data_IF_261489901200
#
_entry.id   IF_261489901200
#
_cell.length_a   1.000
_cell.length_b   1.000
_cell.length_c   1.000
_cell.angle_alpha   90.00
_cell.angle_beta   90.00
_cell.angle_gamma   90.00
#
_symmetry.space_group_name_H-M   'P 1'
#
loop_
_entity.id
_entity.type
_entity.pdbx_description
1 polymer ?
#
# COMPACT_ATOMS: atom_id res chain seq x y z
N UNK A 1 -6.66 11.59 -6.12
CA UNK A 1 -6.46 10.57 -5.35
C UNK A 1 -6.16 9.43 -5.94
N UNK A 2 -7.14 8.77 -6.62
CA UNK A 2 -6.53 7.40 -7.15
C UNK A 2 -5.59 7.84 -8.52
N UNK A 3 -6.08 8.71 -9.59
CA UNK A 3 -5.16 9.21 -10.91
C UNK A 3 -4.39 9.80 -10.29
N UNK A 4 -3.44 10.51 -9.02
CA UNK A 4 -2.54 10.85 -8.71
C UNK A 4 -1.83 9.42 -8.24
N UNK A 5 -1.89 8.59 -7.33
CA UNK A 5 -1.89 7.26 -7.03
C UNK A 5 -1.24 6.26 -8.43
N UNK A 6 -1.84 6.67 -9.37
CA UNK A 6 -1.47 6.45 -10.44
C UNK A 6 -0.52 6.84 -11.73
N UNK A 7 -0.14 8.15 -11.51
CA UNK A 7 0.76 9.01 -11.90
C UNK A 7 2.20 8.69 -11.62
N UNK A 8 2.11 8.70 -9.78
CA UNK A 8 3.20 8.32 -8.72
C UNK A 8 3.57 7.00 -9.15
N UNK A 9 2.91 6.03 -9.21
CA UNK A 9 3.33 5.09 -9.36
C UNK A 9 3.36 4.11 -11.09
N UNK A 10 3.43 4.88 -11.95
CA UNK A 10 3.18 4.39 -12.98
C UNK A 10 4.60 3.66 -13.78
N UNK A 11 5.42 3.79 -13.50
CA UNK A 11 6.23 2.68 -13.93
C UNK A 11 5.85 1.10 -13.23
N UNK A 12 5.36 1.26 -11.99
CA UNK A 12 5.39 0.05 -11.78
C UNK A 12 3.96 -0.42 -12.10
N UNK A 13 3.46 -0.30 -12.81
CA UNK A 13 1.98 -0.03 -13.41
C UNK A 13 2.14 0.00 -14.98
N UNK A 14 2.60 0.30 -15.64
CA UNK A 14 2.10 0.34 -17.27
C UNK A 14 3.20 -0.99 -17.73
N UNK A 15 3.99 -1.42 -17.33
CA UNK A 15 4.68 -3.16 -17.38
C UNK A 15 4.09 -4.12 -16.91
N UNK A 16 2.57 -4.25 -16.62
CA UNK A 16 1.98 -5.19 -15.90
C UNK A 16 1.15 -5.47 -17.36
N UNK A 17 0.12 -6.17 -17.72
CA UNK A 17 -0.98 -6.91 -18.57
C UNK A 17 -2.28 -5.84 -18.33
N UNK A 18 -2.75 -5.27 -18.99
CA UNK A 18 -3.89 -4.82 -19.02
C UNK A 18 -4.71 -4.94 -17.52
N UNK A 19 -5.13 -6.35 -17.51
CA UNK A 19 -6.10 -7.04 -16.93
C UNK A 19 -5.50 -7.08 -15.44
N UNK A 20 -4.25 -6.43 -15.15
CA UNK A 20 -3.43 -6.75 -13.60
C UNK A 20 -3.17 -5.56 -13.04
N UNK A 21 -3.49 -4.29 -14.55
CA UNK A 21 -3.05 -3.17 -14.12
C UNK A 21 -4.24 -2.19 -12.85
N UNK A 22 -5.27 -2.97 -12.85
CA UNK A 22 -6.30 -1.97 -12.26
C UNK A 22 -6.02 -2.49 -11.41
N UNK A 23 -5.90 -4.11 -11.44
CA UNK A 23 -5.53 -4.80 -9.45
C UNK A 23 -4.77 -4.36 -8.71
N UNK A 24 -3.27 -3.90 -9.23
CA UNK A 24 -2.44 -3.75 -8.51
C UNK A 24 -2.23 -2.06 -8.34
N UNK A 25 -3.48 -1.23 -9.72
CA UNK A 25 -3.78 0.08 -9.33
C UNK A 25 -4.30 0.07 -7.89
N UNK A 26 -5.49 -0.64 -7.77
CA UNK A 26 -6.02 -1.08 -6.42
C UNK A 26 -5.60 -0.92 -5.23
N UNK A 27 -4.57 -1.99 -5.03
CA UNK A 27 -3.67 -2.94 -4.14
C UNK A 27 -2.56 -1.03 -3.71
N UNK A 28 -2.32 -0.56 -4.52
CA UNK A 28 -1.36 0.57 -4.89
C UNK A 28 -2.06 1.42 -3.99
N UNK A 29 -3.44 1.91 -4.45
CA UNK A 29 -3.78 2.77 -3.95
C UNK A 29 -4.12 2.57 -2.20
N UNK A 30 -4.51 1.61 -2.15
CA UNK A 30 -4.85 1.17 -0.36
C UNK A 30 -3.68 1.37 0.16
N UNK A 31 -2.43 0.86 0.00
CA UNK A 31 -0.73 0.76 0.22
C UNK A 31 -0.57 2.21 0.64
N UNK A 32 -0.97 3.52 0.02
CA UNK A 32 -0.84 4.84 0.09
C UNK A 32 -1.77 5.32 1.37
N UNK A 33 -3.33 4.80 0.84
CA UNK A 33 -3.91 5.64 1.57
C UNK A 33 -3.96 5.22 3.03
N UNK A 34 -3.68 3.71 3.70
CA UNK A 34 -3.29 3.48 4.54
C UNK A 34 -2.08 4.00 5.49
N UNK A 35 -0.92 4.48 4.58
CA UNK A 35 0.09 5.49 5.28
C UNK A 35 -0.56 7.10 5.45
N UNK A 36 -1.35 7.42 4.67
CA UNK A 36 -2.08 8.84 4.94
C UNK A 36 -2.88 8.78 6.34
N UNK A 37 -3.35 7.65 6.63
CA UNK A 37 -3.94 7.59 7.90
C UNK A 37 -3.31 7.42 8.82
N UNK A 38 -2.07 6.36 8.74
CA UNK A 38 -1.00 6.33 9.65
C UNK A 38 -0.54 7.44 10.21
N UNK A 39 0.16 8.51 9.04
CA UNK A 39 0.49 9.61 9.41
C UNK A 39 -0.54 10.67 9.68
N UNK A 40 -1.49 10.59 10.12
CA UNK A 40 -2.79 11.79 10.52
C UNK A 40 -2.39 12.14 11.98
N UNK A 41 -2.43 13.19 12.69
CA UNK A 41 -2.24 13.54 13.69
C UNK A 41 -3.10 12.50 15.12
N UNK A 42 -4.51 12.31 14.78
CA UNK A 42 -5.60 11.45 15.26
C UNK A 42 -4.69 9.89 15.57
N UNK A 43 -3.82 9.55 14.93
CA UNK A 43 -3.49 8.13 14.90
C UNK A 43 -2.23 8.22 15.66
N UNK A 44 -1.18 9.32 15.48
CA UNK A 44 0.03 9.61 15.80
C UNK A 44 -0.16 9.82 17.36
N UNK A 45 -1.10 11.15 17.85
CA UNK A 45 -1.47 11.36 19.23
C UNK A 45 -2.08 9.77 19.96
N UNK A 46 -2.99 9.20 18.91
CA UNK A 46 -3.41 7.75 19.79
C UNK A 46 -2.13 6.65 19.99
N UNK A 47 -1.26 6.59 19.28
CA UNK A 47 -0.41 5.54 19.59
C UNK A 47 0.99 6.75 20.87
N UNK A 48 0.97 8.20 20.68
CA UNK A 48 2.02 8.88 21.70
C UNK A 48 1.66 9.02 22.72
N UNK A 49 0.09 8.82 23.24
CA UNK A 49 -0.54 8.47 24.49
C UNK A 49 -0.41 7.06 24.51
N UNK A 50 0.04 6.14 24.26
CA UNK A 50 0.17 4.49 24.46
C UNK A 50 -1.33 3.73 24.04
N UNK A 51 -2.20 4.56 23.22
CA UNK A 51 -3.31 3.61 23.09
C UNK A 51 -3.13 2.24 22.04
N UNK A 52 -3.17 1.57 22.37
CA UNK A 52 -3.31 0.30 21.39
C UNK A 52 -4.70 0.21 20.59
N UNK A 53 -4.08 1.19 19.30
CA UNK A 53 -4.93 1.03 17.64
C UNK A 53 -3.83 0.74 16.73
N UNK A 54 -3.98 -0.14 15.76
CA UNK A 54 -3.65 -0.61 14.39
C UNK A 54 -4.66 0.18 13.27
N UNK A 55 -3.68 0.37 12.32
CA UNK A 55 -4.60 0.58 10.59
C UNK A 55 -3.82 -0.51 9.85
N UNK A 56 -4.65 -0.91 9.16
CA UNK A 56 -4.89 -2.19 8.36
C UNK A 56 -5.36 -1.88 6.68
N UNK A 57 -4.64 -2.89 5.97
CA UNK A 57 -4.79 -2.58 4.62
C UNK A 57 -5.30 -3.67 3.80
N UNK A 58 -6.07 -3.93 3.60
CA UNK A 58 -6.83 -4.48 2.57
C UNK A 58 -7.52 -4.48 1.67
N UNK A 59 -7.51 -5.52 0.43
CA UNK A 59 -8.06 -5.61 -0.57
C UNK A 59 -8.97 -6.90 -0.94
N UNK A 60 -10.32 -6.37 -1.24
CA UNK A 60 -11.53 -7.39 -1.83
C UNK A 60 -11.68 -7.70 -3.35
N UNK A 61 -11.25 -8.98 -3.30
CA UNK A 61 -11.60 -9.46 -4.78
C UNK A 61 -12.95 -9.70 -5.27
N UNK A 62 -13.54 -8.97 -6.29
CA UNK A 62 -14.67 -9.21 -6.35
C UNK A 62 -15.17 -10.39 -7.08
N UNK A 63 -14.16 -11.25 -7.59
CA UNK A 63 -13.88 -12.26 -8.79
C UNK A 63 -13.89 -13.59 -7.98
N UNK A 64 -13.18 -13.57 -6.60
CA UNK A 64 -12.74 -14.70 -6.25
C UNK A 64 -13.59 -14.61 -4.60
N UNK A 65 -14.53 -13.17 -4.44
CA UNK A 65 -14.62 -13.30 -3.06
C UNK A 65 -13.23 -13.00 -1.93
N UNK A 66 -12.58 -12.55 -2.40
CA UNK A 66 -11.34 -13.24 -1.00
C UNK A 66 -10.58 -11.83 -0.57
N UNK A 67 -10.69 -11.61 0.92
CA UNK A 67 -10.25 -10.35 1.20
C UNK A 67 -8.39 -11.07 1.11
N UNK A 68 -7.76 -10.20 0.88
CA UNK A 68 -6.46 -10.25 0.76
C UNK A 68 -5.56 -9.12 1.50
N UNK A 69 -4.88 -9.47 2.58
CA UNK A 69 -4.31 -8.83 3.62
C UNK A 69 -3.09 -8.13 2.65
N UNK A 70 -2.49 -6.89 2.38
CA UNK A 70 -1.90 -6.56 1.69
C UNK A 70 -0.72 -6.40 2.91
N UNK A 71 -0.72 -6.95 3.74
CA UNK A 71 0.58 -6.75 4.87
C UNK A 71 1.32 -5.19 5.04
N UNK A 72 0.30 -4.78 5.10
CA UNK A 72 0.49 -2.87 5.08
C UNK A 72 -0.34 -2.63 6.80
N UNK A 73 -0.19 -3.55 7.63
CA UNK A 73 -0.84 -3.52 8.99
C UNK A 73 -0.02 -2.77 9.93
N UNK A 74 -0.19 -1.87 10.81
CA UNK A 74 1.11 -0.17 11.12
C UNK A 74 -0.12 -0.62 13.04
N UNK A 75 1.06 -0.79 13.75
CA UNK A 75 0.46 -0.56 15.42
C UNK A 75 1.37 0.20 15.92
N UNK A 76 2.06 1.22 15.62
CA UNK A 76 3.31 2.78 16.08
C UNK A 76 3.91 3.22 14.88
N UNK A 77 4.03 4.50 15.00
CA UNK A 77 4.82 4.96 14.08
C UNK A 77 6.20 4.72 13.66
N UNK A 78 7.26 4.28 14.24
CA UNK A 78 8.42 3.34 13.78
C UNK A 78 8.25 2.44 13.13
N UNK A 79 7.03 1.68 12.58
CA UNK A 79 6.17 0.54 11.41
C UNK A 79 6.59 1.32 10.22
N UNK A 80 5.70 2.60 10.34
CA UNK A 80 5.39 3.20 8.82
C UNK A 80 6.20 3.02 7.75
N UNK A 81 7.62 3.77 7.88
CA UNK A 81 8.64 3.62 6.99
C UNK A 81 8.87 2.06 6.74
N UNK A 82 8.95 0.90 7.20
CA UNK A 82 9.25 -0.62 6.86
C UNK A 82 8.08 -1.28 6.51
N UNK A 83 6.84 -0.99 6.89
CA UNK A 83 5.93 -1.72 6.34
C UNK A 83 5.23 -0.94 4.59
N UNK A 84 5.89 0.29 4.77
CA UNK A 84 5.95 0.99 3.37
C UNK A 84 6.75 0.46 1.85
N UNK A 85 8.29 0.11 2.59
CA UNK A 85 9.17 -0.46 2.12
C UNK A 85 9.16 -1.64 1.67
N UNK A 86 8.67 -2.50 2.75
CA UNK A 86 7.86 -3.99 2.27
C UNK A 86 6.98 -3.84 1.21
N UNK A 87 5.61 -3.20 1.38
CA UNK A 87 4.48 -2.93 0.05
C UNK A 87 5.17 -2.68 -0.88
N UNK A 88 6.00 -1.76 -1.37
CA UNK A 88 6.76 -1.70 -2.67
C UNK A 88 7.74 -2.09 -3.34
N UNK A 89 8.45 -2.74 -2.47
CA UNK A 89 9.48 -4.34 -2.94
C UNK A 89 8.10 -5.71 -3.74
N UNK A 90 7.18 -6.14 -3.49
CA UNK A 90 5.87 -6.50 -3.90
C UNK A 90 5.76 -5.48 -5.22
N UNK A 91 6.24 -4.87 -5.58
CA UNK A 91 5.43 -4.33 -6.85
C UNK A 91 6.27 -3.64 -7.45
N UNK A 92 7.77 -4.28 -8.17
CA UNK A 92 8.85 -3.56 -8.83
C UNK A 92 8.19 -2.84 -10.02
N UNK A 93 9.54 -2.09 -10.37
CA UNK A 93 9.28 -0.97 -11.28
C UNK A 93 10.01 -1.52 -12.88
N UNK A 94 9.16 -1.65 -14.10
CA UNK A 94 9.22 -2.10 -15.28
C UNK A 94 10.79 -1.25 -15.06
N UNK A 95 11.74 -2.15 -15.35
CA UNK A 95 13.27 -2.08 -15.60
C UNK A 95 14.19 -2.12 -14.75
N UNK A 96 13.70 -2.59 -13.30
CA UNK A 96 14.67 -3.30 -12.62
C UNK A 96 14.92 -4.86 -12.50
N UNK A 97 14.00 -5.85 -13.81
CA UNK A 97 14.64 -7.11 -14.06
C UNK A 97 16.29 -6.93 -15.07
N UNK A 98 16.84 -5.68 -15.28
CA UNK A 98 17.85 -5.64 -16.10
C UNK A 98 19.13 -5.93 -15.33
N UNK A 99 19.31 -6.08 -13.97
CA UNK A 99 20.68 -6.89 -13.53
C UNK A 99 20.50 -7.82 -13.24
N UNK A 100 20.89 -8.90 -13.24
CA UNK A 100 21.64 -10.36 -12.79
C UNK A 100 22.01 -11.03 -14.38
#
# INVERSE_FOLDING_TARGET
HVHDVKMRHRKRIDHLPVQEQEDVLCEMNVIEQVGNVALTNVIQDAWSRGQKVSVHGWCYGLRDGLAKDLGVSMSNPGEVMDVFRHALKRYPRGGDFSVT
#
